data_IF_908297452075
#
_entry.id   IF_908297452075
#
_cell.length_a   1.000
_cell.length_b   1.000
_cell.length_c   1.000
_cell.angle_alpha   90.00
_cell.angle_beta   90.00
_cell.angle_gamma   90.00
#
_symmetry.space_group_name_H-M   'P 1'
#
loop_
_entity.id
_entity.type
_entity.pdbx_description
1 polymer ?
#
# COMPACT_ATOMS: atom_id res chain seq x y z
N UNK A 1 -6.94 36.06 18.01
CA UNK A 1 -8.02 35.43 17.21
C UNK A 1 -9.12 34.54 18.30
N UNK A 2 -9.73 33.83 17.40
CA UNK A 2 -11.22 33.98 18.15
C UNK A 2 -11.18 32.15 17.56
N UNK A 3 -11.06 31.21 18.42
CA UNK A 3 -11.06 29.42 17.93
C UNK A 3 -12.16 28.88 18.70
N UNK A 4 -13.07 28.17 18.16
CA UNK A 4 -14.08 27.82 18.71
C UNK A 4 -14.38 26.18 18.43
N UNK A 5 -14.77 25.55 19.16
CA UNK A 5 -15.16 23.72 19.13
C UNK A 5 -16.22 23.63 19.40
N UNK A 6 -17.04 22.94 19.89
CA UNK A 6 -18.08 21.71 20.22
C UNK A 6 -17.42 21.01 21.37
N UNK A 7 -17.57 21.26 22.84
CA UNK A 7 -17.36 20.64 23.63
C UNK A 7 -17.33 18.88 23.60
N UNK A 8 -16.84 18.52 22.81
CA UNK A 8 -16.59 16.91 22.56
C UNK A 8 -14.83 16.83 22.36
N UNK A 9 -14.36 15.80 23.10
CA UNK A 9 -13.26 14.75 23.15
C UNK A 9 -12.39 14.97 21.95
N UNK A 10 -13.06 14.84 20.92
CA UNK A 10 -11.80 14.47 19.27
C UNK A 10 -12.24 16.06 19.22
N UNK A 11 -13.52 16.70 19.29
CA UNK A 11 -12.97 17.83 18.50
C UNK A 11 -11.93 19.33 19.43
N UNK A 12 -12.39 19.31 20.55
CA UNK A 12 -11.24 20.09 21.06
C UNK A 12 -10.00 19.61 21.14
N UNK A 13 -9.54 18.31 20.91
CA UNK A 13 -8.32 17.78 21.07
C UNK A 13 -7.81 17.81 19.67
N UNK A 14 -8.75 18.07 18.58
CA UNK A 14 -8.38 18.34 16.84
C UNK A 14 -8.19 19.51 17.23
N UNK A 15 -8.81 20.57 17.69
CA UNK A 15 -8.70 21.85 17.93
C UNK A 15 -7.09 22.32 18.49
N UNK A 16 -6.94 21.86 19.45
CA UNK A 16 -5.66 21.88 20.35
C UNK A 16 -4.28 21.81 19.51
N UNK A 17 -4.33 20.47 18.80
CA UNK A 17 -3.62 19.27 18.07
C UNK A 17 -3.01 20.46 16.52
N UNK A 18 -4.59 20.82 15.91
CA UNK A 18 -3.93 22.08 14.83
C UNK A 18 -3.49 23.46 14.99
N UNK A 19 -3.79 23.82 16.37
CA UNK A 19 -3.15 25.15 17.09
C UNK A 19 -1.96 24.80 17.17
N UNK A 20 -1.50 23.71 17.59
CA UNK A 20 -0.24 23.55 17.79
C UNK A 20 0.92 23.23 16.56
N UNK A 21 0.32 22.97 15.64
CA UNK A 21 0.85 22.79 14.34
C UNK A 21 1.23 24.63 13.39
N UNK A 22 -0.03 25.17 14.34
CA UNK A 22 0.20 26.77 13.34
C UNK A 22 0.60 27.38 14.59
N UNK A 23 1.09 27.32 15.99
CA UNK A 23 1.40 27.73 16.72
C UNK A 23 2.41 27.01 17.66
N UNK A 24 3.78 26.29 17.13
CA UNK A 24 4.67 25.50 17.65
C UNK A 24 5.26 26.00 18.64
N UNK A 25 6.04 25.20 19.40
CA UNK A 25 6.91 25.74 20.60
C UNK A 25 7.89 26.67 20.26
N UNK A 26 7.87 28.31 21.06
CA UNK A 26 8.78 29.04 20.19
C UNK A 26 10.20 28.73 21.19
N UNK A 27 10.03 27.91 22.04
CA UNK A 27 11.40 27.77 22.24
C UNK A 27 11.51 28.61 23.75
N UNK A 28 12.93 28.06 24.45
CA UNK A 28 13.22 28.92 26.00
C UNK A 28 13.53 30.68 25.61
N UNK A 29 14.16 30.89 23.95
CA UNK A 29 14.46 32.04 24.28
C UNK A 29 13.46 33.16 23.66
N UNK A 30 12.11 32.80 22.91
CA UNK A 30 10.97 33.32 23.33
C UNK A 30 10.04 32.82 23.94
N UNK A 31 10.11 31.99 24.64
CA UNK A 31 8.65 31.61 25.55
C UNK A 31 9.57 31.97 27.38
N UNK A 32 10.08 32.70 27.03
CA UNK A 32 10.92 33.52 28.55
C UNK A 32 10.08 35.09 28.62
N UNK A 33 9.22 35.29 30.11
CA UNK A 33 8.63 36.57 30.61
C UNK A 33 9.52 36.89 31.34
N UNK A 34 10.20 37.75 31.57
CA UNK A 34 10.76 38.92 32.48
C UNK A 34 9.73 39.61 32.99
N UNK A 35 9.73 39.05 34.77
CA UNK A 35 8.90 40.05 35.29
C UNK A 35 9.54 41.33 36.08
N UNK A 36 8.61 42.38 36.54
CA UNK A 36 8.76 43.25 37.37
C UNK A 36 9.78 43.11 38.42
N UNK A 37 9.80 42.28 38.97
CA UNK A 37 11.28 41.47 40.23
C UNK A 37 12.02 40.96 39.87
N UNK A 38 12.76 40.88 38.41
CA UNK A 38 13.59 40.77 37.82
C UNK A 38 13.73 39.08 37.94
N UNK A 39 12.70 38.34 38.06
CA UNK A 39 12.68 37.19 37.98
C UNK A 39 11.73 36.59 36.24
N UNK A 40 12.34 35.53 35.69
CA UNK A 40 12.00 34.70 34.44
C UNK A 40 10.83 33.91 34.73
N UNK A 41 9.77 33.94 33.73
CA UNK A 41 9.01 32.86 33.86
C UNK A 41 9.31 32.43 32.47
N UNK A 42 9.33 31.05 32.06
CA UNK A 42 8.93 30.61 31.11
C UNK A 42 7.76 29.64 30.93
N UNK A 43 7.13 29.42 29.70
CA UNK A 43 6.18 28.50 29.35
C UNK A 43 6.70 27.16 29.50
N UNK A 44 5.62 26.39 29.87
CA UNK A 44 6.07 25.14 30.12
C UNK A 44 6.37 24.15 28.67
N UNK A 45 7.03 23.20 28.69
CA UNK A 45 7.09 22.27 27.02
C UNK A 45 8.09 23.10 26.46
N UNK A 46 9.41 23.42 26.91
CA UNK A 46 10.08 24.55 26.52
C UNK A 46 9.21 25.71 25.22
N UNK A 47 8.71 26.16 25.84
CA UNK A 47 7.94 27.62 25.21
C UNK A 47 6.68 27.26 24.32
N UNK A 48 6.05 26.11 24.78
CA UNK A 48 4.36 25.81 24.59
C UNK A 48 3.53 26.77 24.07
N UNK A 49 2.52 27.28 23.11
CA UNK A 49 1.81 28.35 22.99
C UNK A 49 0.77 27.81 23.90
N UNK A 50 -0.38 28.36 24.66
CA UNK A 50 -1.56 27.51 25.12
C UNK A 50 -2.23 29.07 24.57
N UNK A 51 -3.13 28.54 23.50
CA UNK A 51 -4.10 28.87 22.61
C UNK A 51 -5.41 28.69 23.36
N UNK A 52 -5.96 29.36 23.87
CA UNK A 52 -7.41 29.14 24.40
C UNK A 52 -8.56 28.84 23.37
N UNK A 53 -9.24 27.57 23.43
CA UNK A 53 -10.41 27.26 22.61
C UNK A 53 -11.78 27.51 23.15
N UNK A 54 -12.49 28.37 22.41
CA UNK A 54 -13.83 28.43 23.32
C UNK A 54 -14.76 27.53 22.88
N UNK A 55 -14.78 27.15 23.72
CA UNK A 55 -16.09 25.87 23.86
C UNK A 55 -17.29 26.51 23.59
N UNK A 56 -17.88 25.75 22.09
CA UNK A 56 -19.42 26.52 22.01
C UNK A 56 -20.04 25.12 22.59
N UNK A 57 -20.88 25.35 23.50
CA UNK A 57 -21.95 24.59 24.10
C UNK A 57 -22.87 24.02 22.67
N UNK A 58 -22.29 23.00 22.60
CA UNK A 58 -23.66 22.27 21.39
C UNK A 58 -24.64 22.06 22.80
N UNK A 59 -26.26 22.35 22.34
CA UNK A 59 -27.41 22.62 22.93
C UNK A 59 -27.86 21.49 23.25
N UNK A 60 -27.23 20.26 22.64
CA UNK A 60 -27.48 19.18 22.40
C UNK A 60 -26.92 18.66 23.90
N UNK A 61 -27.70 18.06 25.02
CA UNK A 61 -26.84 17.74 26.26
C UNK A 61 -27.02 16.13 25.81
N UNK A 62 -25.39 15.54 25.51
CA UNK A 62 -25.52 14.50 25.49
C UNK A 62 -25.19 13.68 23.99
N UNK A 63 -24.40 12.78 23.89
CA UNK A 63 -23.66 12.02 23.19
C UNK A 63 -22.69 12.65 22.07
N UNK A 64 -21.29 12.02 22.06
CA UNK A 64 -20.22 12.28 21.40
C UNK A 64 -20.54 12.42 19.80
N UNK A 65 -19.74 13.40 19.20
CA UNK A 65 -20.11 13.95 17.71
C UNK A 65 -19.44 13.08 16.76
N UNK A 66 -18.73 11.79 17.40
CA UNK A 66 -18.49 10.95 16.89
C UNK A 66 -18.76 9.72 16.61
N UNK A 67 -19.45 9.30 17.79
CA UNK A 67 -20.38 8.28 17.87
C UNK A 67 -22.29 8.31 17.08
N UNK A 68 -22.63 9.34 17.17
CA UNK A 68 -23.76 9.89 16.62
C UNK A 68 -23.62 9.96 15.14
N UNK A 69 -24.25 8.70 14.65
CA UNK A 69 -23.84 8.37 13.24
C UNK A 69 -24.83 8.79 12.52
N UNK A 70 -25.17 10.36 13.34
CA UNK A 70 -25.70 11.21 12.14
C UNK A 70 -25.13 13.25 12.71
N UNK A 71 -24.71 13.41 11.50
CA UNK A 71 -24.53 14.79 11.81
C UNK A 71 -24.63 15.97 12.14
N UNK A 72 -26.32 15.99 12.85
CA UNK A 72 -26.65 17.01 12.98
C UNK A 72 -27.20 16.72 14.47
N UNK A 73 -26.99 15.75 15.30
CA UNK A 73 -27.59 15.62 16.70
C UNK A 73 -26.74 16.89 17.62
N UNK A 74 -25.59 16.95 17.13
CA UNK A 74 -24.50 17.89 17.56
C UNK A 74 -25.08 19.19 17.66
N UNK A 75 -25.48 19.97 17.00
CA UNK A 75 -25.87 21.09 16.77
C UNK A 75 -26.61 21.40 17.78
N UNK A 76 -27.38 21.09 18.78
CA UNK A 76 -28.30 21.07 19.45
C UNK A 76 -29.36 21.83 19.22
N UNK A 77 -30.08 22.18 17.59
CA UNK A 77 -31.22 22.84 17.38
C UNK A 77 -31.96 21.78 17.37
N UNK A 78 -33.23 22.08 18.29
CA UNK A 78 -34.38 20.76 18.10
C UNK A 78 -35.02 20.97 17.19
N UNK A 79 -35.32 21.38 16.39
CA UNK A 79 -35.59 21.56 14.66
C UNK A 79 -34.53 21.06 13.73
N UNK A 80 -33.97 20.83 13.73
CA UNK A 80 -32.57 20.06 12.80
C UNK A 80 -32.76 18.67 13.98
N UNK A 81 -32.82 18.60 15.16
CA UNK A 81 -32.92 16.88 15.70
C UNK A 81 -34.22 16.41 15.41
N UNK A 82 -35.36 16.85 15.58
CA UNK A 82 -36.21 16.68 15.36
C UNK A 82 -36.63 16.34 13.60
N UNK A 83 -36.01 16.73 12.98
CA UNK A 83 -36.46 16.96 11.43
C UNK A 83 -35.31 15.66 10.90
N UNK A 84 -34.50 15.29 11.78
CA UNK A 84 -33.38 14.26 11.51
C UNK A 84 -33.75 12.91 12.54
N UNK A 85 -34.95 12.83 13.40
CA UNK A 85 -35.64 12.17 13.71
C UNK A 85 -36.83 11.13 12.78
N UNK A 86 -37.20 12.52 11.98
CA UNK A 86 -38.58 12.20 11.32
C UNK A 86 -37.86 11.61 9.69
N UNK A 87 -36.75 11.64 9.77
CA UNK A 87 -35.78 11.30 8.45
C UNK A 87 -36.24 9.12 9.06
N UNK A 88 -36.24 8.69 9.98
CA UNK A 88 -36.17 7.60 10.45
C UNK A 88 -37.76 7.03 10.12
N UNK A 89 -38.50 8.14 10.39
CA UNK A 89 -39.70 7.64 10.12
C UNK A 89 -40.36 8.21 8.34
N UNK A 90 -40.16 9.00 7.38
CA UNK A 90 -40.32 8.63 6.48
C UNK A 90 -40.40 7.45 5.40
N UNK A 91 -41.35 7.78 4.23
CA UNK A 91 -41.35 6.36 3.56
C UNK A 91 -40.05 6.71 3.13
N UNK A 92 -39.39 7.23 2.61
CA UNK A 92 -37.97 7.32 1.74
C UNK A 92 -36.67 6.41 2.54
N UNK A 93 -36.82 6.58 3.95
CA UNK A 93 -36.27 5.80 4.81
C UNK A 93 -36.45 4.71 4.81
N UNK A 94 -37.96 3.79 5.13
CA UNK A 94 -38.67 3.16 5.24
C UNK A 94 -38.62 2.17 3.55
N UNK A 95 -38.70 2.61 2.55
CA UNK A 95 -38.48 2.15 1.47
C UNK A 95 -37.12 1.97 1.03
N UNK A 96 -36.06 2.26 1.66
CA UNK A 96 -34.24 2.50 1.61
C UNK A 96 -34.79 0.82 2.31
N UNK A 97 -35.03 0.83 4.20
CA UNK A 97 -34.58 -0.29 4.34
C UNK A 97 -35.20 -1.26 4.37
N UNK A 98 -36.25 -1.57 3.87
CA UNK A 98 -36.88 -2.52 3.45
C UNK A 98 -36.04 -3.48 2.33
N UNK A 99 -36.01 -2.21 0.82
CA UNK A 99 -35.77 -3.31 -0.03
C UNK A 99 -34.05 -3.56 0.47
N UNK A 100 -33.09 -2.69 1.12
CA UNK A 100 -31.75 -3.29 1.34
C UNK A 100 -31.85 -4.46 2.71
N UNK A 101 -32.84 -4.27 3.21
CA UNK A 101 -33.22 -5.36 4.09
C UNK A 101 -32.33 -6.81 4.14
N UNK A 102 -32.51 -7.55 2.61
CA UNK A 102 -32.66 -9.01 2.24
C UNK A 102 -30.47 -8.43 2.13
N UNK A 103 -29.68 -7.36 1.78
CA UNK A 103 -28.54 -7.63 1.45
C UNK A 103 -27.70 -7.39 3.12
N UNK A 104 -28.31 -6.85 4.06
CA UNK A 104 -27.54 -6.96 4.87
C UNK A 104 -27.54 -7.66 5.83
N UNK A 105 -28.87 -8.51 5.74
CA UNK A 105 -29.17 -9.84 6.42
C UNK A 105 -28.31 -10.70 6.41
N UNK A 106 -27.93 -10.83 4.87
CA UNK A 106 -27.07 -11.89 4.04
C UNK A 106 -25.72 -11.23 4.87
N UNK A 107 -25.12 -10.74 5.12
CA UNK A 107 -23.64 -9.94 6.26
C UNK A 107 -23.88 -10.73 7.28
N UNK A 108 -24.80 -10.93 8.10
CA UNK A 108 -25.03 -10.96 9.17
C UNK A 108 -23.76 -12.42 9.44
N UNK A 109 -23.61 -13.61 8.57
CA UNK A 109 -22.32 -14.57 8.82
C UNK A 109 -21.08 -14.07 9.04
N UNK A 110 -20.41 -12.70 8.92
CA UNK A 110 -19.80 -12.12 8.29
C UNK A 110 -19.19 -10.92 9.66
N UNK A 111 -20.40 -10.57 9.54
CA UNK A 111 -20.41 -9.43 11.02
C UNK A 111 -21.19 -10.01 12.29
N UNK A 112 -21.85 -10.93 12.73
CA UNK A 112 -22.28 -11.63 13.65
C UNK A 112 -21.41 -11.66 15.54
N UNK A 113 -19.87 -11.69 14.53
CA UNK A 113 -18.75 -11.36 16.08
C UNK A 113 -18.99 -10.23 16.47
N UNK A 114 -19.82 -9.12 15.57
CA UNK A 114 -19.56 -7.07 16.27
C UNK A 114 -20.69 -6.85 16.01
N UNK A 115 -22.01 -7.14 15.50
CA UNK A 115 -22.91 -6.56 15.36
C UNK A 115 -24.00 -7.52 15.51
N UNK A 116 -25.57 -7.55 16.22
CA UNK A 116 -26.45 -8.59 16.37
C UNK A 116 -27.06 -8.27 14.88
N UNK A 117 -27.91 -9.42 14.37
CA UNK A 117 -28.80 -9.23 13.46
C UNK A 117 -29.86 -7.73 13.28
N UNK A 118 -30.61 -7.40 14.21
CA UNK A 118 -31.02 -6.16 14.62
C UNK A 118 -30.46 -4.95 14.34
N UNK A 119 -28.74 -4.88 14.59
CA UNK A 119 -28.24 -3.59 14.27
C UNK A 119 -27.63 -3.99 13.00
N UNK A 120 -27.57 -4.76 12.07
CA UNK A 120 -27.00 -5.06 10.72
C UNK A 120 -28.10 -4.45 9.88
N UNK A 121 -28.76 -3.22 9.63
CA UNK A 121 -29.81 -2.67 8.89
C UNK A 121 -29.08 -1.37 8.36
N UNK A 122 -29.91 -0.74 6.98
CA UNK A 122 -29.25 0.28 6.26
C UNK A 122 -29.26 1.61 7.83
N UNK A 123 -30.04 1.45 8.71
CA UNK A 123 -29.85 2.64 9.65
C UNK A 123 -28.54 2.77 10.23
N UNK A 124 -27.87 1.63 10.12
CA UNK A 124 -26.25 1.53 10.80
C UNK A 124 -25.55 0.97 9.50
N UNK A 125 -25.84 1.09 8.06
CA UNK A 125 -25.15 1.21 7.41
C UNK A 125 -23.25 1.44 7.41
N UNK A 126 -23.56 3.00 7.69
CA UNK A 126 -21.99 2.89 8.05
C UNK A 126 -21.27 2.11 8.74
N UNK A 127 -21.72 2.07 10.02
CA UNK A 127 -20.85 0.98 11.21
C UNK A 127 -20.48 -0.09 10.07
N UNK A 128 -21.49 -1.00 9.71
CA UNK A 128 -21.21 -1.70 9.27
C UNK A 128 -20.68 -2.34 7.78
N UNK A 129 -20.81 -1.55 7.13
CA UNK A 129 -19.61 -1.39 6.20
C UNK A 129 -18.21 -1.01 6.36
N UNK A 130 -17.89 -0.10 7.27
CA UNK A 130 -16.82 0.16 7.63
C UNK A 130 -16.26 -0.79 8.64
N UNK A 131 -17.14 -1.62 9.18
CA UNK A 131 -16.56 -2.65 9.78
C UNK A 131 -15.74 -4.04 8.67
N UNK A 132 -16.80 -4.01 7.59
CA UNK A 132 -16.29 -4.94 6.94
C UNK A 132 -15.26 -4.49 5.69
N UNK A 133 -14.90 -3.14 5.79
CA UNK A 133 -13.82 -2.68 5.04
C UNK A 133 -12.68 -2.75 6.47
N UNK A 134 -13.02 -2.41 7.18
CA UNK A 134 -11.93 -3.29 8.12
C UNK A 134 -11.29 -4.13 8.04
N UNK A 135 -12.07 -5.53 8.15
CA UNK A 135 -12.02 -6.95 8.10
C UNK A 135 -11.39 -7.01 6.65
N UNK A 136 -11.41 -6.32 5.68
CA UNK A 136 -10.76 -6.37 4.35
C UNK A 136 -9.35 -5.62 4.29
N UNK A 137 -9.64 -5.12 4.89
CA UNK A 137 -7.81 -4.16 5.04
C UNK A 137 -6.99 -5.46 5.79
N UNK A 138 -7.83 -5.85 6.92
CA UNK A 138 -6.73 -6.61 7.60
C UNK A 138 -6.61 -8.35 6.95
N UNK A 139 -7.27 -8.34 6.08
CA UNK A 139 -7.01 -9.68 5.62
C UNK A 139 -5.88 -9.75 4.18
N UNK A 140 -6.26 -7.74 3.53
CA UNK A 140 -4.74 -7.92 2.16
C UNK A 140 -3.68 -7.76 3.04
N UNK A 141 -3.60 -6.84 3.96
CA UNK A 141 -2.31 -6.63 4.63
C UNK A 141 -1.66 -8.17 4.91
N UNK A 142 -2.03 -9.06 5.90
CA UNK A 142 -1.65 -10.17 6.56
C UNK A 142 -1.51 -11.05 4.97
N UNK A 143 -1.93 -10.72 3.90
CA UNK A 143 -1.35 -11.34 2.85
C UNK A 143 -0.02 -10.97 2.36
N UNK A 144 -0.12 -9.35 2.26
CA UNK A 144 0.99 -8.71 2.06
C UNK A 144 2.37 -9.03 3.20
N UNK A 145 2.30 -8.95 4.46
CA UNK A 145 3.18 -9.13 5.25
C UNK A 145 2.79 -10.15 6.51
N UNK A 146 3.73 -11.19 6.85
CA UNK A 146 3.69 -11.32 8.45
C UNK A 146 5.05 -11.72 8.81
N UNK A 147 5.14 -11.22 10.06
CA UNK A 147 6.48 -10.79 10.97
C UNK A 147 7.54 -12.53 11.32
N UNK A 148 6.21 -13.24 11.24
CA UNK A 148 7.08 -14.76 11.02
C UNK A 148 6.92 -15.61 10.09
N UNK A 149 6.70 -14.63 8.74
CA UNK A 149 7.19 -15.29 7.23
C UNK A 149 7.33 -13.47 6.46
N UNK A 150 8.17 -13.51 6.57
CA UNK A 150 8.65 -11.70 5.88
C UNK A 150 8.96 -11.64 4.52
N UNK A 151 9.18 -12.92 4.15
CA UNK A 151 8.99 -12.91 2.45
C UNK A 151 7.86 -12.77 1.94
N UNK A 152 6.51 -12.89 2.33
CA UNK A 152 5.43 -12.41 1.80
C UNK A 152 5.62 -10.76 1.23
N UNK A 153 6.56 -10.56 2.01
CA UNK A 153 6.27 -8.37 1.68
C UNK A 153 7.24 -8.53 0.46
N UNK A 154 7.36 -9.76 -0.77
CA UNK A 154 8.40 -9.89 -1.44
C UNK A 154 8.15 -8.89 -2.45
N UNK A 155 6.95 -8.46 -2.71
CA UNK A 155 6.62 -7.13 -3.96
C UNK A 155 7.11 -5.48 -3.27
N UNK A 156 7.38 -5.64 -1.81
CA UNK A 156 8.01 -4.37 -1.09
C UNK A 156 9.04 -4.68 -1.51
N UNK A 157 9.72 -5.93 -1.22
CA UNK A 157 11.37 -6.01 -1.35
C UNK A 157 11.93 -5.94 -2.43
N UNK A 158 10.86 -6.01 -3.76
CA UNK A 158 11.54 -6.00 -5.28
C UNK A 158 11.57 -4.44 -5.43
N UNK A 159 10.20 -3.80 -5.04
CA UNK A 159 10.60 -2.22 -4.88
C UNK A 159 11.58 -1.76 -4.30
N UNK A 160 12.05 -1.84 -3.09
CA UNK A 160 12.64 -1.36 -2.48
C UNK A 160 13.94 -1.67 -3.09
N UNK A 161 14.62 -2.65 -3.72
CA UNK A 161 15.93 -2.64 -4.46
C UNK A 161 15.45 -1.84 -5.53
N UNK A 162 14.88 -2.12 -6.48
CA UNK A 162 14.16 -0.83 -7.84
C UNK A 162 14.38 0.25 -7.20
N UNK A 163 14.01 1.12 -6.13
CA UNK A 163 13.98 2.45 -5.65
C UNK A 163 15.33 2.80 -5.36
N UNK A 164 16.08 1.64 -4.71
CA UNK A 164 17.62 1.83 -4.40
C UNK A 164 18.43 2.05 -5.57
N UNK A 165 17.85 1.13 -6.96
CA UNK A 165 18.55 1.21 -8.15
C UNK A 165 18.53 2.85 -9.03
N UNK A 166 17.56 2.99 -8.62
CA UNK A 166 17.49 4.46 -9.81
C UNK A 166 17.43 5.73 -8.73
N UNK A 167 17.53 5.68 -7.30
CA UNK A 167 18.20 7.07 -6.26
C UNK A 167 19.56 6.93 -7.07
N UNK A 168 20.26 5.60 -6.72
CA UNK A 168 21.55 5.35 -7.12
C UNK A 168 22.30 6.15 -8.49
N UNK A 169 21.21 5.55 -9.87
CA UNK A 169 21.38 6.18 -10.60
C UNK A 169 21.46 7.63 -11.02
N UNK A 170 20.27 8.13 -10.13
CA UNK A 170 20.30 9.67 -10.23
C UNK A 170 21.71 9.93 -9.50
N UNK A 171 22.09 9.77 -8.47
CA UNK A 171 23.51 10.33 -7.97
C UNK A 171 24.49 10.20 -8.82
N UNK A 172 24.73 8.56 -9.03
CA UNK A 172 25.88 8.56 -9.92
C UNK A 172 26.21 8.99 -11.64
N UNK A 173 25.12 9.26 -12.36
CA UNK A 173 24.79 9.96 -13.24
C UNK A 173 24.64 11.49 -13.15
N UNK A 174 24.85 12.01 -11.85
CA UNK A 174 24.73 13.17 -11.81
C UNK A 174 23.07 13.68 -12.19
N UNK A 175 22.42 13.60 -11.16
CA UNK A 175 21.12 13.77 -12.55
C UNK A 175 20.63 14.27 -13.45
N UNK A 176 21.25 13.08 -14.30
CA UNK A 176 20.76 13.00 -16.10
C UNK A 176 19.34 12.34 -16.32
N UNK A 177 19.21 11.58 -15.11
CA UNK A 177 17.51 11.09 -15.05
C UNK A 177 17.08 11.94 -13.72
N UNK A 178 16.35 12.80 -13.90
CA UNK A 178 15.69 13.67 -12.90
C UNK A 178 14.18 13.04 -11.93
N UNK A 179 13.97 12.02 -12.68
CA UNK A 179 12.25 12.08 -12.35
C UNK A 179 11.91 9.99 -13.04
N UNK A 180 11.45 9.56 -12.01
CA UNK A 180 11.12 8.29 -12.02
C UNK A 180 9.85 7.72 -11.85
N UNK A 181 8.74 6.83 -12.79
CA UNK A 181 7.77 6.68 -12.44
C UNK A 181 7.48 5.46 -12.40
N UNK A 182 7.00 4.61 -11.68
CA UNK A 182 6.58 3.09 -11.55
C UNK A 182 5.03 3.17 -11.43
N UNK A 183 4.18 2.09 -11.17
CA UNK A 183 3.21 1.86 -11.00
C UNK A 183 2.76 0.45 -10.73
N UNK A 184 2.40 0.70 -9.36
CA UNK A 184 1.94 -0.98 -8.85
C UNK A 184 0.74 -0.83 -8.12
N UNK A 185 0.21 -2.13 -7.34
CA UNK A 185 -1.09 -2.10 -6.85
C UNK A 185 -0.83 -1.72 -5.61
N UNK A 186 -1.62 -1.75 -4.91
CA UNK A 186 -1.85 -1.89 -3.32
C UNK A 186 -1.63 -2.90 -2.53
N UNK A 187 -0.71 -4.04 -2.88
CA UNK A 187 -0.50 -4.84 -2.25
C UNK A 187 1.18 -4.71 -2.85
N UNK A 188 1.29 -4.01 -3.45
CA UNK A 188 3.04 -3.11 -2.92
C UNK A 188 3.27 -2.09 -2.03
N UNK A 189 2.18 -1.46 -1.93
CA UNK A 189 2.42 -0.55 -1.22
C UNK A 189 1.98 -1.08 0.38
N UNK A 190 1.00 -2.44 0.30
CA UNK A 190 0.77 -2.84 1.71
C UNK A 190 2.50 -3.69 2.29
N UNK A 191 2.86 -4.17 1.50
CA UNK A 191 4.51 -4.74 1.08
C UNK A 191 5.14 -4.32 1.95
N UNK A 192 5.60 -2.83 1.10
CA UNK A 192 6.69 -1.91 1.73
C UNK A 192 6.58 -1.01 2.66
N UNK A 193 5.05 -0.71 3.02
CA UNK A 193 4.37 0.50 4.06
C UNK A 193 4.96 -1.18 5.69
N UNK A 194 4.72 -2.25 5.28
CA UNK A 194 5.04 -3.04 6.67
C UNK A 194 6.70 -3.86 6.63
N UNK A 195 7.53 -3.37 5.79
CA UNK A 195 8.89 -3.28 5.82
C UNK A 195 9.30 -2.25 6.15
N UNK A 196 9.38 -1.18 5.80
CA UNK A 196 9.35 0.35 6.11
C UNK A 196 8.77 0.55 7.53
N UNK A 197 8.69 -0.38 8.09
CA UNK A 197 7.89 -0.30 9.74
C UNK A 197 6.54 1.22 9.42
N UNK A 198 6.00 1.42 8.91
CA UNK A 198 5.16 2.80 8.32
C UNK A 198 4.19 2.28 9.22
N UNK A 199 3.37 1.17 9.40
CA UNK A 199 2.50 1.15 10.27
C UNK A 199 2.46 1.35 11.56
N UNK A 200 3.31 2.08 12.64
CA UNK A 200 3.85 2.65 13.79
C UNK A 200 3.26 4.09 13.84
N UNK A 201 3.03 4.59 12.70
CA UNK A 201 3.05 6.16 12.52
C UNK A 201 1.28 5.99 12.03
N UNK A 202 0.56 5.21 11.23
CA UNK A 202 -0.84 5.70 11.25
C UNK A 202 -1.24 4.38 10.69
N UNK A 203 -2.49 4.25 11.22
CA UNK A 203 -3.31 2.93 10.50
C UNK A 203 -3.76 2.84 9.08
N UNK A 204 -3.54 4.10 8.59
CA UNK A 204 -3.81 4.12 6.96
C UNK A 204 -2.65 3.33 6.31
N UNK A 205 -1.44 2.91 6.90
CA UNK A 205 -0.49 2.13 6.59
C UNK A 205 -0.59 0.26 6.41
N UNK A 206 -1.84 0.22 7.32
CA UNK A 206 -2.33 -1.06 7.22
C UNK A 206 -3.42 -1.54 6.48
N UNK A 207 -4.20 -0.39 6.12
CA UNK A 207 -4.96 -0.94 5.00
C UNK A 207 -4.99 -0.50 3.98
N UNK A 208 -6.04 -0.93 3.04
CA UNK A 208 -5.98 -1.01 1.28
C UNK A 208 -5.89 0.58 1.23
N UNK A 209 -4.63 1.00 0.02
CA UNK A 209 -4.50 2.49 -0.03
C UNK A 209 -5.87 3.00 -1.36
N UNK A 210 -6.38 4.17 -1.22
CA UNK A 210 -7.22 4.31 -1.97
C UNK A 210 -6.63 4.47 -3.17
N UNK A 211 -7.64 4.33 -4.52
CA UNK A 211 -7.36 4.43 -5.73
C UNK A 211 -6.70 5.71 -6.11
N UNK A 212 -5.67 5.61 -6.84
CA UNK A 212 -4.82 7.47 -7.29
C UNK A 212 -3.74 7.51 -6.34
N UNK A 213 -3.20 6.51 -5.32
CA UNK A 213 -2.74 7.13 -4.25
C UNK A 213 -0.86 6.84 -4.53
N UNK A 214 -0.35 7.70 -4.17
CA UNK A 214 1.36 7.60 -4.95
C UNK A 214 1.99 7.76 -3.51
N UNK A 215 3.32 6.79 -3.63
CA UNK A 215 4.43 7.44 -2.78
C UNK A 215 5.81 8.16 -3.39
N UNK A 216 6.36 8.62 -2.87
CA UNK A 216 7.39 9.37 -3.60
C UNK A 216 8.76 9.29 -2.77
N UNK A 217 9.62 8.95 -3.08
CA UNK A 217 11.31 8.77 -2.77
C UNK A 217 12.05 10.38 -3.09
N UNK A 218 12.55 10.86 -2.40
CA UNK A 218 13.03 12.47 -3.07
C UNK A 218 14.58 11.92 -2.46
N UNK A 219 15.15 12.25 -3.67
CA UNK A 219 16.10 12.86 -2.72
C UNK A 219 17.13 14.30 -2.65
N UNK A 220 17.18 15.02 -1.40
CA UNK A 220 16.98 15.67 -0.58
C UNK A 220 18.63 16.23 -0.42
N UNK A 221 19.40 17.45 -0.29
CA UNK A 221 20.43 17.45 -0.03
C UNK A 221 20.63 19.76 0.87
N UNK A 222 21.05 19.57 1.24
CA UNK A 222 21.37 21.19 1.65
C UNK A 222 22.44 21.58 1.30
N UNK A 223 23.05 21.50 0.59
CA UNK A 223 24.52 21.71 -0.10
C UNK A 223 24.33 22.67 -1.62
N UNK A 224 24.70 23.02 -1.81
CA UNK A 224 24.09 24.17 -3.26
C UNK A 224 24.70 23.77 -4.61
N UNK A 225 23.53 23.12 -4.93
CA UNK A 225 24.08 22.40 -6.44
C UNK A 225 23.97 23.27 -7.53
N UNK A 226 25.03 23.28 -8.68
CA UNK A 226 25.06 23.83 -9.04
C UNK A 226 25.31 22.72 -10.69
N UNK A 227 25.17 23.25 -11.85
CA UNK A 227 25.57 22.59 -13.29
C UNK A 227 27.05 21.92 -13.53
N UNK A 228 27.75 22.41 -12.36
CA UNK A 228 29.12 22.25 -12.31
C UNK A 228 29.57 21.35 -10.75
N UNK A 229 28.75 21.61 -9.58
CA UNK A 229 29.01 20.94 -8.38
C UNK A 229 27.71 20.11 -8.31
N UNK A 230 27.73 18.78 -7.77
CA UNK A 230 26.88 17.94 -7.11
C UNK A 230 27.32 17.21 -5.76
N UNK A 231 26.40 17.25 -5.05
CA UNK A 231 26.77 16.92 -4.08
C UNK A 231 27.03 15.34 -3.21
N UNK A 232 28.54 15.51 -2.04
CA UNK A 232 28.99 14.49 -1.83
C UNK A 232 27.70 13.34 -1.90
N UNK A 233 28.00 12.15 -1.48
CA UNK A 233 26.99 11.01 -1.44
C UNK A 233 26.53 11.01 0.01
N UNK A 234 27.26 11.36 1.29
CA UNK A 234 26.68 11.83 2.59
C UNK A 234 26.60 12.79 2.95
N UNK A 235 26.13 13.89 1.87
CA UNK A 235 25.34 14.99 2.08
C UNK A 235 23.93 15.06 1.44
N UNK A 236 23.72 13.87 0.91
CA UNK A 236 22.50 13.39 -0.13
C UNK A 236 21.74 12.44 1.15
N UNK A 237 20.11 13.28 1.51
CA UNK A 237 19.29 12.72 2.37
C UNK A 237 17.83 12.14 1.19
N UNK A 238 17.18 10.68 1.88
CA UNK A 238 16.22 10.61 1.12
C UNK A 238 14.99 10.82 2.43
N UNK A 239 13.81 11.32 1.24
CA UNK A 239 12.89 11.90 2.48
C UNK A 239 11.35 11.02 1.48
N UNK A 240 10.66 10.21 2.29
CA UNK A 240 9.86 9.83 2.01
C UNK A 240 8.47 10.49 2.02
N UNK A 241 7.56 10.34 0.92
CA UNK A 241 5.92 11.26 1.55
C UNK A 241 5.03 9.92 0.58
N UNK A 242 4.20 9.94 1.17
CA UNK A 242 3.21 9.24 0.97
C UNK A 242 1.35 10.42 0.92
N UNK A 243 0.53 10.16 0.14
CA UNK A 243 -0.86 10.47 -0.41
C UNK A 243 -1.47 9.42 -0.72
N UNK A 244 -2.23 9.51 0.30
CA UNK A 244 -3.28 7.92 0.56
C UNK A 244 -4.39 8.68 -0.46
N UNK A 245 -4.73 8.37 -1.64
CA UNK A 245 -5.26 8.64 -2.57
C UNK A 245 -5.02 9.86 -3.60
N UNK A 246 -5.90 10.71 -4.29
CA UNK A 246 -5.27 11.97 -5.53
C UNK A 246 -4.59 13.00 -4.43
N UNK A 247 -3.35 12.39 -4.55
CA UNK A 247 -2.33 13.94 -4.20
C UNK A 247 -2.85 15.47 -3.68
N UNK A 248 -3.50 15.66 -5.42
CA UNK A 248 -4.13 17.09 -5.50
C UNK A 248 -5.11 17.59 -4.13
N UNK A 249 -5.85 16.44 -4.05
CA UNK A 249 -7.20 17.00 -3.00
C UNK A 249 -6.63 16.55 -1.72
N UNK A 250 -6.08 15.30 -1.31
CA UNK A 250 -5.28 15.12 -0.03
C UNK A 250 -4.01 15.70 0.68
N UNK A 251 -3.48 16.12 -0.14
CA UNK A 251 -2.53 16.95 -0.08
C UNK A 251 -0.75 15.61 -0.18
N UNK A 252 0.50 15.75 0.56
CA UNK A 252 1.19 15.00 0.38
C UNK A 252 1.84 15.12 1.62
N UNK A 253 2.28 13.96 2.47
CA UNK A 253 2.53 14.23 3.88
C UNK A 253 3.97 13.26 3.85
N UNK A 254 4.99 14.11 4.32
CA UNK A 254 6.41 13.11 5.17
C UNK A 254 6.18 12.78 6.04
N UNK A 255 6.48 11.03 6.07
CA UNK A 255 6.49 9.96 6.99
C UNK A 255 8.33 9.99 7.14
N UNK A 256 8.72 10.15 8.46
CA UNK A 256 9.73 8.93 8.72
C UNK A 256 9.99 7.29 8.51
N UNK A 257 11.11 6.71 8.18
CA UNK A 257 10.99 5.32 7.30
C UNK A 257 11.93 4.87 8.31
N UNK A 258 11.71 3.40 8.45
CA UNK A 258 12.34 1.93 9.28
C UNK A 258 12.06 2.26 10.92
N UNK A 259 11.12 3.10 11.31
CA UNK A 259 10.71 3.21 12.72
C UNK A 259 11.77 4.57 13.18
N UNK A 260 12.06 4.90 12.80
CA UNK A 260 12.98 6.44 13.16
C UNK A 260 11.58 7.02 13.00
N UNK A 261 12.59 8.51 13.95
CA UNK A 261 11.89 9.97 14.33
C UNK A 261 11.33 10.86 13.53
N UNK A 262 12.76 10.71 12.78
CA UNK A 262 13.34 11.90 11.62
C UNK A 262 12.71 11.68 9.86
N UNK A 263 11.84 12.71 9.27
CA UNK A 263 11.48 12.20 8.51
C UNK A 263 12.57 12.68 6.83
N UNK A 264 14.05 12.55 7.01
CA UNK A 264 14.72 12.37 6.37
C UNK A 264 15.95 11.32 7.12
N UNK A 265 16.73 10.44 5.81
CA UNK A 265 17.21 9.65 6.11
C UNK A 265 18.40 9.22 5.34
N UNK A 266 19.84 9.62 5.79
CA UNK A 266 21.49 9.58 5.02
C UNK A 266 21.42 8.72 4.30
N UNK A 267 21.50 8.96 3.15
CA UNK A 267 21.44 7.90 1.71
C UNK A 267 21.56 6.77 1.79
N UNK A 268 23.24 6.65 2.71
CA UNK A 268 23.86 5.32 2.75
C UNK A 268 23.15 4.45 4.04
N UNK A 269 22.39 5.15 4.84
CA UNK A 269 21.52 4.36 6.03
C UNK A 269 20.35 4.05 4.91
N UNK A 270 19.52 4.49 4.42
CA UNK A 270 18.45 4.49 3.74
C UNK A 270 19.03 3.19 2.85
N UNK A 271 20.33 2.77 1.69
CA UNK A 271 20.58 2.32 0.93
C UNK A 271 21.19 0.86 1.86
N UNK A 272 21.44 0.89 2.85
CA UNK A 272 22.15 -0.53 4.08
C UNK A 272 20.33 -0.97 4.31
N UNK A 273 19.45 -0.74 4.56
CA UNK A 273 17.89 -0.94 4.69
C UNK A 273 17.57 -1.72 3.22
N UNK A 274 17.42 -0.80 2.55
CA UNK A 274 17.45 -1.57 1.39
C UNK A 274 18.04 -2.56 0.55
N UNK A 275 19.14 -2.95 0.93
CA UNK A 275 19.89 -4.01 1.03
C UNK A 275 19.66 -4.79 1.60
N UNK A 276 19.00 -4.64 2.69
CA UNK A 276 18.79 -6.30 3.61
C UNK A 276 17.39 -6.44 3.50
N UNK A 277 16.57 -5.67 2.54
CA UNK A 277 15.56 -5.79 2.50
C UNK A 277 14.99 -6.68 1.06
N UNK A 278 16.01 -5.83 0.01
CA UNK A 278 16.27 -6.56 -1.41
C UNK A 278 17.05 -7.34 -1.95
N UNK A 279 17.60 -8.55 -0.71
CA UNK A 279 18.40 -9.18 -1.34
C UNK A 279 17.67 -10.71 -1.38
N UNK A 280 16.60 -10.42 -2.58
CA UNK A 280 15.32 -11.20 -2.85
C UNK A 280 15.83 -12.99 -4.12
N UNK A 281 17.22 -12.28 -4.47
CA UNK A 281 18.17 -13.26 -5.11
C UNK A 281 18.31 -14.55 -4.76
N UNK A 282 18.43 -14.71 -3.46
CA UNK A 282 18.50 -16.39 -2.97
C UNK A 282 16.94 -16.70 -2.18
N UNK A 283 15.95 -16.06 -1.91
CA UNK A 283 14.83 -16.15 -1.31
C UNK A 283 13.72 -16.07 -1.79
N UNK A 284 13.64 -16.02 -3.12
CA UNK A 284 13.22 -17.01 -4.30
C UNK A 284 13.35 -18.17 -4.73
N UNK A 285 14.58 -18.04 -3.99
CA UNK A 285 15.18 -19.51 -5.13
C UNK A 285 14.70 -21.02 -3.82
N UNK A 286 14.53 -20.68 -2.95
CA UNK A 286 14.18 -21.77 -1.78
C UNK A 286 13.24 -22.08 -1.81
N UNK A 287 12.12 -22.05 -2.83
CA UNK A 287 10.89 -22.95 -3.25
C UNK A 287 10.71 -23.58 -4.45
N UNK A 288 12.24 -24.31 -5.23
CA UNK A 288 11.95 -25.28 -5.97
C UNK A 288 12.58 -26.81 -5.52
N UNK A 289 12.33 -27.30 -4.28
CA UNK A 289 12.15 -28.57 -4.13
C UNK A 289 11.58 -28.85 -2.81
N UNK A 290 10.15 -29.15 -3.44
CA UNK A 290 9.71 -30.64 -2.50
C UNK A 290 8.13 -30.31 -2.85
N UNK A 291 7.76 -30.67 -3.79
CA UNK A 291 6.25 -30.82 -4.40
C UNK A 291 6.90 -32.60 -4.77
N UNK A 292 6.31 -33.38 -3.39
CA UNK A 292 5.84 -34.48 -3.30
C UNK A 292 5.21 -35.02 -4.64
N UNK A 293 6.15 -35.48 -5.90
CA UNK A 293 5.60 -36.32 -6.71
C UNK A 293 5.65 -38.03 -5.64
N UNK A 294 4.21 -38.47 -5.55
CA UNK A 294 4.00 -39.36 -4.95
C UNK A 294 4.34 -41.00 -6.05
N UNK A 295 5.33 -41.54 -5.32
CA UNK A 295 5.74 -42.84 -6.30
C UNK A 295 6.17 -43.52 -6.15
N UNK A 296 5.37 -44.53 -4.73
CA UNK A 296 6.23 -45.50 -4.06
C UNK A 296 7.24 -46.67 -4.79
N UNK A 297 8.37 -46.93 -4.04
CA UNK A 297 8.74 -48.62 -4.25
C UNK A 297 9.72 -48.21 -2.82
N UNK A 298 9.55 -49.77 -2.59
CA UNK A 298 10.24 -50.10 -1.04
C UNK A 298 11.42 -50.65 -1.57
N UNK A 299 12.55 -50.08 -0.28
CA UNK A 299 13.41 -51.77 0.62
C UNK A 299 14.17 -50.46 1.51
N UNK A 300 14.78 -51.73 2.58
CA UNK A 300 15.36 -51.33 3.92
C UNK A 300 16.63 -50.86 4.15
N UNK A 301 16.94 -50.29 5.45
CA UNK A 301 17.87 -50.67 6.29
C UNK A 301 18.95 -49.57 6.09
N UNK A 302 18.84 -48.96 7.99
CA UNK A 302 20.06 -48.88 9.12
C UNK A 302 20.95 -47.70 8.98
N UNK A 303 21.16 -47.09 9.72
CA UNK A 303 21.86 -46.23 10.54
C UNK A 303 23.11 -46.18 10.28
N UNK A 304 24.01 -45.31 10.21
CA UNK A 304 25.44 -44.76 10.98
C UNK A 304 25.84 -43.46 10.12
N UNK A 305 26.23 -42.10 10.36
CA UNK A 305 27.61 -41.17 11.04
C UNK A 305 28.33 -41.25 9.48
N UNK A 306 28.63 -39.38 9.46
CA UNK A 306 29.48 -39.24 8.89
C UNK A 306 30.74 -39.33 7.61
N UNK A 307 30.56 -38.67 6.99
CA UNK A 307 31.89 -37.76 6.72
C UNK A 307 31.72 -36.89 5.21
N UNK A 308 32.37 -35.89 5.00
CA UNK A 308 32.42 -35.11 4.19
C UNK A 308 32.73 -35.81 2.74
N UNK A 309 32.43 -35.14 1.29
CA UNK A 309 33.05 -35.26 0.34
C UNK A 309 32.65 -34.37 -0.76
N UNK A 310 33.02 -33.26 -0.81
CA UNK A 310 33.13 -32.27 -2.21
C UNK A 310 32.89 -32.64 -3.68
N UNK A 311 32.06 -32.24 -4.13
CA UNK A 311 31.58 -32.19 -5.65
C UNK A 311 31.34 -31.41 -6.18
N UNK A 312 32.20 -30.55 -7.23
CA UNK A 312 31.55 -29.27 -7.61
C UNK A 312 29.85 -29.44 -8.30
N UNK A 313 29.08 -28.52 -7.64
CA UNK A 313 27.70 -28.40 -8.29
C UNK A 313 27.81 -27.58 -9.49
N UNK A 314 27.16 -27.72 -10.79
CA UNK A 314 26.98 -26.64 -11.89
C UNK A 314 26.08 -25.68 -11.78
N UNK A 315 26.48 -24.83 -11.98
CA UNK A 315 25.91 -23.35 -11.93
C UNK A 315 24.77 -23.51 -12.37
N UNK A 316 23.30 -22.91 -11.77
CA UNK A 316 21.64 -23.43 -11.27
C UNK A 316 21.25 -22.62 -13.41
N UNK A 317 22.47 -21.56 -13.39
CA UNK A 317 22.18 -20.70 -14.44
C UNK A 317 22.40 -22.54 -15.84
N UNK A 318 23.23 -23.02 -15.97
CA UNK A 318 24.07 -24.23 -16.41
C UNK A 318 22.66 -25.70 -16.84
N UNK A 319 22.37 -25.69 -15.63
CA UNK A 319 21.17 -26.58 -15.06
C UNK A 319 19.59 -25.86 -16.09
N UNK A 320 19.69 -24.67 -15.81
CA UNK A 320 18.26 -24.17 -16.83
C UNK A 320 18.64 -23.92 -18.71
N UNK A 321 19.98 -23.97 -18.99
CA UNK A 321 20.16 -23.71 -20.08
C UNK A 321 19.74 -25.73 -20.28
N UNK A 322 20.30 -26.13 -19.79
CA UNK A 322 20.46 -27.86 -20.25
C UNK A 322 19.01 -28.32 -20.50
N UNK A 323 17.57 -28.01 -19.39
CA UNK A 323 16.60 -28.49 -19.27
C UNK A 323 16.30 -27.51 -20.48
N UNK A 324 16.04 -27.03 -21.08
CA UNK A 324 15.62 -25.99 -21.89
C UNK A 324 16.12 -27.06 -23.39
N UNK A 325 17.31 -27.08 -23.41
CA UNK A 325 17.46 -27.88 -24.78
C UNK A 325 17.02 -29.34 -24.66
N UNK A 326 16.91 -30.55 -23.52
CA UNK A 326 16.25 -31.11 -23.70
C UNK A 326 14.78 -31.47 -23.62
N UNK A 327 14.44 -30.30 -23.16
CA UNK A 327 12.44 -30.58 -24.01
C UNK A 327 12.18 -29.57 -24.83
N UNK A 328 13.41 -29.28 -25.55
CA UNK A 328 13.42 -28.44 -27.46
C UNK A 328 13.27 -29.91 -28.09
N UNK A 329 14.46 -30.79 -27.90
CA UNK A 329 14.51 -32.06 -28.16
C UNK A 329 13.27 -32.57 -28.35
N UNK A 330 13.07 -33.03 -27.15
CA UNK A 330 11.78 -34.20 -27.31
C UNK A 330 10.75 -33.73 -27.92
N UNK A 331 10.52 -32.49 -27.95
CA UNK A 331 9.08 -31.93 -28.54
C UNK A 331 9.14 -32.11 -30.05
N UNK A 332 10.26 -31.51 -30.41
CA UNK A 332 10.90 -31.97 -31.96
C UNK A 332 10.92 -33.07 -32.74
N UNK A 333 11.44 -34.06 -31.32
CA UNK A 333 11.36 -35.86 -31.80
C UNK A 333 10.05 -35.80 -31.83
N UNK A 334 8.70 -35.58 -30.73
CA UNK A 334 7.58 -35.89 -30.83
C UNK A 334 6.67 -35.63 -32.40
N UNK A 335 7.01 -34.46 -32.83
CA UNK A 335 6.49 -33.51 -33.87
C UNK A 335 7.31 -33.74 -35.29
N UNK A 336 8.46 -34.44 -35.27
CA UNK A 336 8.96 -35.39 -36.44
C UNK A 336 8.72 -36.74 -36.67
N UNK A 337 8.25 -37.19 -35.39
CA UNK A 337 7.50 -38.56 -35.64
C UNK A 337 6.13 -38.73 -35.93
N UNK A 338 5.48 -37.68 -35.33
CA UNK A 338 3.75 -37.31 -35.99
C UNK A 338 4.05 -37.24 -37.59
N UNK A 339 4.84 -36.12 -37.66
CA UNK A 339 4.56 -36.01 -39.12
C UNK A 339 5.46 -37.06 -40.14
N UNK A 340 5.82 -37.93 -39.46
CA UNK A 340 6.42 -39.12 -40.19
C UNK A 340 5.16 -40.16 -40.28
N UNK A 341 4.23 -40.65 -39.18
CA UNK A 341 3.45 -41.35 -39.17
C UNK A 341 2.08 -40.70 -39.66
N UNK A 342 1.79 -39.66 -39.99
CA UNK A 342 0.73 -38.35 -40.85
C UNK A 342 0.99 -38.82 -41.93
N UNK A 343 2.00 -38.98 -42.98
CA UNK A 343 2.64 -38.68 -44.24
C UNK A 343 2.77 -37.24 -45.02
N UNK A 344 2.89 -35.96 -43.52
CA UNK A 344 2.75 -34.98 -43.76
C UNK A 344 4.55 -34.46 -44.36
N UNK A 345 4.90 -33.69 -45.27
CA UNK A 345 5.62 -33.12 -45.48
C UNK A 345 6.15 -31.46 -45.38
N UNK A 346 7.36 -31.05 -44.67
CA UNK A 346 7.18 -29.88 -44.32
C UNK A 346 7.62 -29.18 -46.15
N UNK A 347 7.08 -28.20 -46.12
CA UNK A 347 7.60 -27.30 -47.53
C UNK A 347 7.35 -26.05 -46.72
N UNK A 348 8.73 -25.78 -47.94
CA UNK A 348 8.87 -24.08 -47.64
C UNK A 348 7.71 -23.01 -48.31
N UNK A 349 7.64 -21.91 -47.33
CA UNK A 349 6.97 -21.13 -48.17
C UNK A 349 7.18 -20.26 -49.25
N UNK A 350 8.80 -20.42 -49.37
CA UNK A 350 9.33 -19.80 -50.48
C UNK A 350 8.80 -20.71 -51.93
N UNK A 351 8.30 -21.84 -51.83
CA UNK A 351 7.86 -22.88 -53.04
C UNK A 351 6.26 -22.42 -53.21
N UNK A 352 5.60 -22.05 -52.00
CA UNK A 352 4.07 -21.95 -52.48
C UNK A 352 3.63 -20.67 -53.22
N UNK A 353 4.47 -20.21 -53.73
CA UNK A 353 3.79 -18.72 -53.94
C UNK A 353 4.02 -18.93 -55.65
N UNK A 354 4.19 -20.15 -56.39
CA UNK A 354 4.12 -20.07 -57.83
C UNK A 354 2.92 -20.72 -58.26
N UNK A 355 1.38 -20.54 -58.05
CA UNK A 355 0.61 -21.19 -58.80
C UNK A 355 -0.88 -19.74 -58.61
N UNK A 356 -1.03 -19.39 -60.16
CA UNK A 356 -1.75 -17.99 -60.81
C UNK A 356 -3.10 -18.71 -60.06
N UNK A 357 -3.74 -17.88 -59.22
CA UNK A 357 -5.15 -17.67 -58.92
C UNK A 357 -6.03 -17.12 -60.15
N UNK A 358 -7.35 -17.57 -60.40
CA UNK A 358 -7.59 -17.10 -61.39
C UNK A 358 -9.02 -15.66 -60.50
N UNK A 359 -9.25 -14.71 -61.87
CA UNK A 359 -9.79 -13.25 -61.54
C UNK A 359 -11.11 -13.35 -60.85
N UNK A 360 -11.23 -12.24 -59.89
CA UNK A 360 -12.28 -12.35 -59.20
C UNK A 360 -13.62 -11.50 -60.13
N UNK A 361 -14.85 -12.26 -60.00
CA UNK A 361 -15.98 -11.84 -60.17
C UNK A 361 -16.40 -11.50 -59.42
N UNK A 362 -17.13 -9.81 -59.54
CA UNK A 362 -18.20 -9.37 -58.84
C UNK A 362 -19.37 -9.61 -58.99
N UNK A 363 -20.18 -9.56 -58.37
CA UNK A 363 -21.81 -9.54 -58.13
C UNK A 363 -22.12 -9.40 -57.13
N UNK A 364 -23.68 -8.77 -57.12
CA UNK A 364 -24.38 -7.91 -56.46
C UNK A 364 -25.07 -8.71 -55.25
N UNK A 365 -25.40 -8.13 -54.17
CA UNK A 365 -26.56 -8.69 -53.06
C UNK A 365 -27.60 -8.34 -54.04
N UNK A 366 -29.38 -8.69 -53.61
CA UNK A 366 -30.63 -8.04 -53.22
C UNK A 366 -30.75 -8.58 -51.63
N UNK A 367 -31.83 -7.70 -51.40
CA UNK A 367 -32.90 -7.50 -50.44
C UNK A 367 -33.98 -7.88 -50.79
N UNK A 368 -34.54 -8.15 -49.65
CA UNK A 368 -36.09 -8.56 -49.40
C UNK A 368 -35.94 -10.26 -49.64
N UNK A 369 -36.90 -10.88 -48.64
CA UNK A 369 -38.40 -10.36 -48.23
C UNK A 369 -38.05 -11.16 -46.78
#
# INVERSE_FOLDING_TARGET
MNVQAPSDTVLQNSAQGFLQGLYPPVGSTLGIQQLHNGSSVQAPLNGYQLIPISTVTSLAGGTNSENTAWLQGASGCNNAIISSNNYFLSSDFQALQNSTASFYQSLNPVVNGTFTATYNTYKNAYSVLLQLRTLADHHEFSLAYNASDPIRAIAGSTLAGQILQQLNNTITTKSAVKFNIQFSAYGTFSSFFSLAQLAAFSPNFTAVVDYASSMTFELATNATVSNTSYPAVNEISVRFLFANGSAALNGVTAYPLFGQSSTTIPYNSFATWCSACGNSTDVCASTATSSSSSSSSSSSAAVATTSSSSSGGMSLAVAGVIGAMVTLAVILGLEALILLLAGLRVVSKKGLGAAPSPAAAILASPVKA
#
